data_IF_262986209322
#
_entry.id   IF_262986209322
#
_cell.length_a   1.000
_cell.length_b   1.000
_cell.length_c   1.000
_cell.angle_alpha   90.00
_cell.angle_beta   90.00
_cell.angle_gamma   90.00
#
_symmetry.space_group_name_H-M   'P 1'
#
loop_
_entity.id
_entity.type
_entity.pdbx_description
1 polymer ?
#
# COMPACT_ATOMS: atom_id res chain seq x y z
N UNK A 1 10.85 -10.57 16.24
CA UNK A 1 12.45 -11.10 16.50
C UNK A 1 12.79 -11.68 15.62
N UNK A 2 14.21 -11.61 14.96
CA UNK A 2 14.41 -11.80 13.40
C UNK A 2 15.46 -13.00 13.77
N UNK A 3 15.52 -14.64 13.27
CA UNK A 3 16.67 -15.85 13.27
C UNK A 3 17.03 -15.76 11.94
N UNK A 4 18.51 -15.33 11.83
CA UNK A 4 19.21 -15.77 10.89
C UNK A 4 19.37 -17.21 10.24
N UNK A 5 18.81 -17.09 8.83
CA UNK A 5 19.28 -18.75 8.68
C UNK A 5 21.15 -18.84 8.71
N UNK A 6 21.83 -18.13 8.23
CA UNK A 6 23.47 -18.27 8.67
C UNK A 6 23.86 -17.37 9.93
N UNK A 7 24.31 -17.78 10.85
CA UNK A 7 24.94 -17.11 12.34
C UNK A 7 26.09 -16.20 11.76
N UNK A 8 27.20 -16.27 10.39
CA UNK A 8 27.73 -15.50 10.31
C UNK A 8 27.26 -14.09 9.77
N UNK A 9 25.98 -13.80 8.99
CA UNK A 9 25.25 -12.63 8.94
C UNK A 9 24.69 -11.77 9.57
N UNK A 10 24.22 -12.18 11.08
CA UNK A 10 23.92 -11.73 12.07
C UNK A 10 24.42 -10.07 12.23
N UNK A 11 25.63 -9.60 12.27
CA UNK A 11 26.29 -8.52 12.48
C UNK A 11 25.92 -7.65 10.68
N UNK A 12 25.60 -8.07 10.03
CA UNK A 12 25.44 -7.29 8.40
C UNK A 12 23.94 -7.09 8.48
N UNK A 13 22.80 -7.78 9.10
CA UNK A 13 21.53 -7.89 9.38
C UNK A 13 21.67 -6.70 10.75
N UNK A 14 22.16 -7.05 11.83
CA UNK A 14 22.35 -5.78 12.50
C UNK A 14 22.80 -4.23 12.34
N UNK A 15 23.97 -4.48 11.54
CA UNK A 15 24.44 -2.57 10.74
C UNK A 15 23.02 -2.49 9.73
N UNK A 16 22.61 -3.04 9.21
CA UNK A 16 21.23 -3.08 8.15
C UNK A 16 20.08 -2.44 9.06
N UNK A 17 19.93 -2.59 9.86
CA UNK A 17 18.78 -2.74 10.86
C UNK A 17 19.19 -1.05 11.94
N UNK A 18 20.34 -0.99 12.10
CA UNK A 18 20.68 0.42 12.13
C UNK A 18 20.95 1.61 11.57
N UNK A 19 21.36 1.51 10.12
CA UNK A 19 21.05 2.36 9.40
C UNK A 19 20.19 2.42 8.83
N UNK A 20 19.12 1.47 9.19
CA UNK A 20 17.31 1.77 8.65
C UNK A 20 16.73 3.43 9.04
N UNK A 21 15.50 3.79 8.84
CA UNK A 21 15.09 4.76 9.12
C UNK A 21 14.25 4.35 10.27
N UNK A 22 14.29 3.57 10.68
CA UNK A 22 13.54 2.36 11.38
C UNK A 22 13.63 3.57 12.80
N UNK A 23 14.77 3.92 13.25
CA UNK A 23 15.14 4.19 14.92
C UNK A 23 14.83 3.27 16.09
N UNK A 24 15.13 2.01 15.22
CA UNK A 24 15.39 0.60 16.18
C UNK A 24 17.00 0.50 17.21
N UNK A 25 16.61 0.22 17.90
CA UNK A 25 18.03 -0.41 18.33
C UNK A 25 18.05 -1.87 18.65
N UNK A 26 18.74 -2.74 17.88
CA UNK A 26 18.71 -4.17 17.74
C UNK A 26 19.47 -4.43 18.72
N UNK A 27 19.06 -5.76 19.44
CA UNK A 27 19.80 -6.30 21.11
C UNK A 27 19.65 -7.75 19.80
N UNK A 28 21.24 -8.11 20.14
CA UNK A 28 21.49 -9.55 19.53
C UNK A 28 21.89 -10.63 20.52
N UNK A 29 21.26 -11.58 20.68
CA UNK A 29 21.69 -12.99 21.57
C UNK A 29 22.34 -13.48 21.17
N UNK A 30 22.85 -12.96 19.96
CA UNK A 30 24.37 -14.13 19.51
C UNK A 30 23.35 -15.09 18.63
N UNK A 31 22.35 -15.46 18.34
CA UNK A 31 21.77 -16.08 17.57
C UNK A 31 20.28 -15.47 17.37
N UNK A 32 19.77 -14.50 17.58
CA UNK A 32 18.81 -14.22 17.44
C UNK A 32 18.51 -12.59 17.22
N UNK A 33 18.14 -11.90 16.49
CA UNK A 33 18.13 -10.19 16.92
C UNK A 33 16.38 -10.23 17.59
N UNK A 34 16.47 -9.26 18.27
CA UNK A 34 15.56 -8.78 19.09
C UNK A 34 15.42 -7.04 18.49
N UNK A 35 14.05 -6.31 18.11
CA UNK A 35 13.87 -5.59 18.21
C UNK A 35 12.85 -4.98 18.56
N UNK A 36 13.18 -4.46 19.77
CA UNK A 36 11.97 -3.78 20.58
C UNK A 36 11.35 -2.63 20.24
N UNK A 37 10.20 -2.46 19.62
CA UNK A 37 9.34 -1.63 18.92
C UNK A 37 8.95 -0.83 19.93
N UNK A 38 9.51 0.81 20.19
CA UNK A 38 8.75 1.63 20.93
C UNK A 38 7.26 1.80 20.96
N UNK A 39 6.64 1.91 21.61
CA UNK A 39 5.51 2.32 21.29
C UNK A 39 5.36 3.87 21.04
N UNK A 40 4.81 4.40 20.17
CA UNK A 40 4.96 5.73 19.03
C UNK A 40 4.25 6.52 19.75
N UNK A 41 4.59 7.58 19.87
CA UNK A 41 4.20 9.28 20.62
C UNK A 41 2.93 9.09 19.96
N UNK A 42 2.07 9.81 20.43
CA UNK A 42 0.71 10.52 20.14
C UNK A 42 0.75 11.49 18.47
N UNK A 43 1.85 12.08 18.97
CA UNK A 43 2.80 12.80 17.90
C UNK A 43 3.03 12.37 16.27
N UNK A 44 3.94 11.38 16.65
CA UNK A 44 4.31 10.04 15.54
C UNK A 44 3.20 9.23 15.10
N UNK A 45 2.61 8.83 15.95
CA UNK A 45 0.92 8.71 15.13
C UNK A 45 0.34 9.26 14.31
N UNK A 46 0.49 10.83 14.93
CA UNK A 46 -0.27 11.47 13.96
C UNK A 46 0.11 11.34 12.42
N UNK A 47 1.24 11.69 12.56
CA UNK A 47 2.60 11.58 11.37
C UNK A 47 1.89 10.31 10.49
N UNK A 48 1.90 9.65 11.05
CA UNK A 48 1.92 8.02 10.40
C UNK A 48 0.78 7.84 9.71
N UNK A 49 -0.31 8.64 10.30
CA UNK A 49 -1.91 8.87 9.69
C UNK A 49 -1.90 9.74 8.59
N UNK A 50 -1.22 10.70 8.59
CA UNK A 50 -0.97 11.44 7.77
C UNK A 50 -0.19 10.63 5.96
N UNK A 51 1.15 10.17 6.55
CA UNK A 51 1.48 9.17 5.65
C UNK A 51 0.41 8.40 4.89
N UNK A 52 0.00 7.76 5.66
CA UNK A 52 -1.21 6.78 5.35
C UNK A 52 -2.10 7.02 4.49
N UNK A 53 -2.64 8.43 4.66
CA UNK A 53 -3.85 8.89 4.01
C UNK A 53 -3.33 9.49 2.61
N UNK A 54 -2.16 10.13 2.42
CA UNK A 54 -1.32 10.52 1.54
C UNK A 54 -1.18 9.26 0.61
N UNK A 55 -0.58 8.00 0.92
CA UNK A 55 -0.88 6.52 0.08
C UNK A 55 -1.96 6.41 -0.45
N UNK A 56 -2.91 6.48 0.50
CA UNK A 56 -4.46 5.96 -0.41
C UNK A 56 -5.15 6.93 -1.41
N UNK A 57 -4.95 8.27 -1.13
CA UNK A 57 -5.08 9.23 -1.85
C UNK A 57 -4.43 8.77 -3.23
N UNK A 58 -3.06 8.74 -3.78
CA UNK A 58 -1.86 8.12 -4.49
C UNK A 58 -2.69 6.68 -5.00
N UNK A 59 -3.21 6.34 -4.04
CA UNK A 59 -4.01 4.64 -4.82
C UNK A 59 -5.15 5.26 -5.70
N UNK A 60 -6.26 5.76 -5.11
CA UNK A 60 -6.77 6.44 -5.69
C UNK A 60 -7.02 7.11 -7.05
N UNK A 61 -6.16 7.82 -7.21
CA UNK A 61 -5.54 8.90 -8.46
C UNK A 61 -4.72 7.61 -9.42
N UNK A 62 -4.49 6.50 -8.71
CA UNK A 62 -3.57 5.48 -10.10
C UNK A 62 -4.89 5.11 -10.42
N UNK A 63 -6.04 4.38 -9.69
CA UNK A 63 -6.97 3.46 -10.18
C UNK A 63 -7.99 4.97 -10.57
N UNK A 64 -8.45 5.76 -10.79
CA UNK A 64 -8.76 6.60 -11.64
C UNK A 64 -8.73 6.97 -12.99
N UNK A 65 -6.80 6.50 -12.91
CA UNK A 65 -5.88 7.07 -13.97
C UNK A 65 -6.29 5.73 -15.31
N UNK A 66 -6.25 4.51 -14.34
CA UNK A 66 -6.28 3.47 -15.24
C UNK A 66 -7.65 3.18 -15.65
N UNK A 67 -9.02 3.91 -14.84
CA UNK A 67 -9.78 3.45 -15.36
C UNK A 67 -9.62 4.78 -16.93
N UNK A 68 -9.54 5.89 -16.79
CA UNK A 68 -9.48 6.82 -17.91
C UNK A 68 -9.04 6.85 -19.20
N UNK A 69 -7.90 5.42 -18.81
CA UNK A 69 -6.89 5.04 -20.12
C UNK A 69 -8.27 3.72 -20.32
N UNK A 70 -8.47 2.87 -19.52
CA UNK A 70 -9.45 1.77 -20.08
C UNK A 70 -11.08 2.39 -20.84
N UNK A 71 -11.20 3.35 -20.48
CA UNK A 71 -12.35 4.06 -20.96
C UNK A 71 -11.83 4.93 -22.61
N UNK A 72 -10.44 5.63 -22.33
CA UNK A 72 -9.98 5.98 -23.83
C UNK A 72 -9.79 4.70 -24.88
N UNK A 73 -9.15 3.65 -24.70
CA UNK A 73 -8.96 2.49 -25.40
C UNK A 73 -10.38 1.81 -25.80
N UNK A 74 -11.41 2.39 -25.11
CA UNK A 74 -12.88 1.44 -25.27
C UNK A 74 -13.15 2.31 -26.92
N UNK A 75 -13.40 3.70 -26.26
CA UNK A 75 -13.51 4.47 -27.13
C UNK A 75 -12.79 4.52 -28.69
N UNK A 76 -11.63 4.56 -28.72
CA UNK A 76 -10.97 3.98 -30.20
C UNK A 76 -11.16 2.66 -30.95
N UNK A 77 -11.80 1.45 -29.73
CA UNK A 77 -11.88 0.81 -30.48
C UNK A 77 -13.01 0.67 -31.16
N UNK A 78 -14.42 1.54 -30.50
CA UNK A 78 -15.40 1.98 -31.19
C UNK A 78 -15.17 2.66 -32.54
N UNK A 79 -14.56 3.27 -31.91
CA UNK A 79 -14.50 4.46 -33.56
C UNK A 79 -13.47 3.65 -34.66
N UNK A 80 -12.91 2.37 -34.44
CA UNK A 80 -12.56 1.79 -35.46
C UNK A 80 -13.59 0.65 -36.01
N UNK A 81 -14.59 0.77 -35.13
CA UNK A 81 -15.65 0.00 -35.59
C UNK A 81 -15.26 -1.82 -35.31
N UNK A 82 -14.15 -1.88 -33.94
CA UNK A 82 -13.78 -3.42 -33.60
C UNK A 82 -14.79 -3.61 -32.67
N UNK A 83 -15.67 -2.75 -31.80
CA UNK A 83 -16.63 -3.44 -31.22
C UNK A 83 -17.97 -2.67 -31.35
N UNK A 84 -18.66 -3.19 -30.79
CA UNK A 84 -19.90 -2.39 -31.53
C UNK A 84 -20.78 -2.05 -30.10
N UNK A 85 -21.60 -0.67 -30.52
CA UNK A 85 -22.16 0.26 -29.04
C UNK A 85 -22.74 -0.61 -28.06
N UNK A 86 -23.15 -1.77 -27.94
CA UNK A 86 -23.84 -2.41 -27.13
C UNK A 86 -22.52 -2.97 -26.17
N UNK A 87 -21.58 -3.35 -26.74
CA UNK A 87 -20.34 -4.16 -26.10
C UNK A 87 -19.83 -2.77 -25.56
N UNK A 88 -19.46 -2.10 -25.97
CA UNK A 88 -18.69 -0.57 -25.24
C UNK A 88 -19.62 0.05 -23.80
N UNK A 89 -21.01 -0.44 -24.31
CA UNK A 89 -21.76 0.44 -22.99
C UNK A 89 -21.38 -0.39 -21.94
N UNK A 90 -21.54 -1.96 -22.20
CA UNK A 90 -21.44 -2.90 -20.65
C UNK A 90 -20.04 -3.23 -20.54
N UNK A 91 -19.12 -2.80 -21.11
CA UNK A 91 -17.53 -2.86 -21.17
C UNK A 91 -17.53 -1.41 -20.26
N UNK A 92 -17.66 0.03 -20.08
CA UNK A 92 -17.45 0.77 -19.02
C UNK A 92 -18.61 0.36 -18.55
N UNK A 93 -19.47 0.13 -17.95
CA UNK A 93 -20.20 -0.50 -16.86
C UNK A 93 -19.22 -1.38 -16.21
N UNK A 94 -18.44 -2.24 -16.62
CA UNK A 94 -17.81 -3.48 -15.99
C UNK A 94 -16.80 -2.47 -14.85
N UNK A 95 -15.85 -1.29 -16.18
CA UNK A 95 -15.07 -0.58 -15.63
C UNK A 95 -15.46 0.43 -14.35
N UNK A 96 -16.20 0.82 -14.56
CA UNK A 96 -16.94 1.89 -13.37
C UNK A 96 -17.29 0.78 -12.30
N UNK A 97 -17.91 0.02 -12.12
CA UNK A 97 -17.99 -1.54 -10.87
C UNK A 97 -16.33 -1.63 -10.59
N UNK A 98 -15.63 -1.80 -11.51
CA UNK A 98 -14.22 -2.63 -11.07
C UNK A 98 -13.56 -1.24 -10.40
N UNK A 99 -13.56 -0.23 -10.74
CA UNK A 99 -13.17 0.84 -10.66
C UNK A 99 -13.70 1.04 -9.01
N UNK A 100 -15.24 1.51 -8.76
CA UNK A 100 -15.84 1.82 -7.49
C UNK A 100 -15.20 0.34 -6.58
N UNK A 101 -15.01 -0.24 -6.87
CA UNK A 101 -15.07 -1.78 -5.92
C UNK A 101 -13.66 -1.79 -5.73
N UNK A 102 -12.11 -1.20 -5.85
CA UNK A 102 -11.03 -0.98 -5.56
C UNK A 102 -10.66 0.09 -5.20
N UNK A 103 -11.76 1.35 -5.64
CA UNK A 103 -11.75 2.84 -4.54
C UNK A 103 -12.39 2.25 -2.96
N UNK A 104 -13.35 1.49 -2.96
CA UNK A 104 -14.05 0.68 -1.91
C UNK A 104 -12.59 0.05 -0.80
N UNK A 105 -12.18 -0.27 -1.47
CA UNK A 105 -10.95 -1.32 -0.83
C UNK A 105 -9.75 -0.38 -0.13
N UNK A 106 -9.81 0.31 -0.63
CA UNK A 106 -8.53 1.34 -0.90
C UNK A 106 -8.88 2.18 0.98
N UNK A 107 -10.38 2.53 0.74
CA UNK A 107 -11.12 3.32 1.75
C UNK A 107 -11.20 2.44 2.97
N UNK A 108 -11.16 0.89 3.17
CA UNK A 108 -11.65 0.64 3.82
C UNK A 108 -10.42 -0.14 4.61
N UNK A 109 -8.86 -0.58 3.96
CA UNK A 109 -7.70 -0.56 4.07
C UNK A 109 -7.03 0.42 4.73
N UNK A 110 -7.46 1.84 4.22
CA UNK A 110 -7.22 3.02 5.07
C UNK A 110 -7.93 3.13 6.66
N UNK A 111 -9.20 3.09 6.64
CA UNK A 111 -10.00 3.10 7.72
C UNK A 111 -9.44 1.96 8.54
N UNK A 112 -8.72 0.48 8.77
CA UNK A 112 -8.36 -0.75 8.99
C UNK A 112 -6.72 0.12 9.98
N UNK A 113 -6.11 0.51 8.88
CA UNK A 113 -4.80 0.57 9.27
C UNK A 113 -5.10 2.41 9.89
N UNK A 114 -5.66 3.19 9.88
CA UNK A 114 -6.06 4.23 10.83
C UNK A 114 -6.16 4.08 11.98
N UNK A 115 -7.24 2.78 12.16
CA UNK A 115 -7.87 2.45 13.57
C UNK A 115 -6.06 1.66 14.36
N UNK A 116 -5.56 1.11 13.61
CA UNK A 116 -4.51 0.26 13.98
C UNK A 116 -3.75 1.26 14.83
N UNK A 117 -3.16 2.12 13.93
CA UNK A 117 -1.96 3.33 14.20
C UNK A 117 -2.91 3.77 15.46
N UNK A 118 -4.23 3.89 15.81
CA UNK A 118 -4.34 4.76 17.09
C UNK A 118 -4.95 3.86 18.08
N UNK A 119 -5.47 2.75 17.83
CA UNK A 119 -5.61 1.40 19.04
C UNK A 119 -3.83 1.35 19.49
N UNK A 120 -4.17 1.08 21.03
CA UNK A 120 -2.83 0.77 21.71
C UNK A 120 -3.32 -0.78 22.41
#
# INVERSE_FOLDING_TARGET
>A
TIQPFDPTSIKAIEKALQESDLGLTPSNDGKMIRLPMPQPTEERRKELVKIVRKIAEEGRVAVRNVRRDAVHHLKELTTNKEVGSDDERRAEERVQKLTDDHTKTIDDLLKHKEAEIMEV
#
